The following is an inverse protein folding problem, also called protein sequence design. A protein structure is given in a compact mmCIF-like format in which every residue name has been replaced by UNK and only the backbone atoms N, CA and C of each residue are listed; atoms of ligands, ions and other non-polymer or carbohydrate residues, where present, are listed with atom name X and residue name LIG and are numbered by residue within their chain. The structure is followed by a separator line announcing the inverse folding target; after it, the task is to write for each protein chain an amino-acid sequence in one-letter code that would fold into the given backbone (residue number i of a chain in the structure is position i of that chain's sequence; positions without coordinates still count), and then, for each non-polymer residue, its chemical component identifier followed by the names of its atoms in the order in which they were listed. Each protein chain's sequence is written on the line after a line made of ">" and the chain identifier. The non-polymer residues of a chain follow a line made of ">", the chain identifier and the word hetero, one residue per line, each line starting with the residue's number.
data_IF_931820679412
#
_entry.id   IF_931820679412
#
_cell.length_a   1.000
_cell.length_b   1.000
_cell.length_c   1.000
_cell.angle_alpha   90.00
_cell.angle_beta   90.00
_cell.angle_gamma   90.00
#
_symmetry.space_group_name_H-M   'P 1'
#
loop_
_entity.id
_entity.type
_entity.pdbx_description
1 polymer ?
#
# COMPACT_ATOMS: atom_id res chain seq x y z
N UNK A 1 14.84 -16.73 13.20
CA UNK A 1 14.48 -15.00 13.37
C UNK A 1 14.08 -14.84 14.96
N UNK A 2 14.99 -13.27 15.54
CA UNK A 2 14.75 -13.00 16.41
C UNK A 2 12.83 -12.62 16.59
N UNK A 3 12.24 -12.36 17.83
CA UNK A 3 11.01 -12.31 17.91
C UNK A 3 10.64 -10.74 17.74
N UNK A 4 9.80 -10.77 16.47
CA UNK A 4 9.44 -8.90 16.51
C UNK A 4 8.67 -8.59 16.97
N UNK A 5 9.26 -7.01 17.98
CA UNK A 5 8.41 -6.91 19.12
C UNK A 5 7.55 -5.96 18.54
N UNK A 6 6.20 -6.27 17.76
CA UNK A 6 4.99 -6.07 17.14
C UNK A 6 4.34 -5.16 18.49
N UNK A 7 4.60 -3.90 18.58
CA UNK A 7 3.24 -3.05 19.20
C UNK A 7 1.99 -3.28 18.75
N UNK A 8 1.29 -3.48 18.99
CA UNK A 8 -0.51 -3.53 19.47
C UNK A 8 -0.74 -1.99 18.98
N UNK A 9 -0.43 -1.47 17.53
CA UNK A 9 -1.33 0.06 17.62
C UNK A 9 -2.49 0.54 17.38
N UNK A 10 -3.29 -0.99 17.69
CA UNK A 10 -5.04 -0.86 17.66
C UNK A 10 -5.49 0.48 18.08
N UNK A 11 -5.02 0.60 19.49
CA UNK A 11 -6.03 1.48 20.28
C UNK A 11 -5.68 2.66 20.16
N UNK A 12 -4.32 3.14 19.68
CA UNK A 12 -4.34 4.45 19.31
C UNK A 12 -4.58 4.64 17.61
N UNK A 13 -4.76 4.01 16.70
CA UNK A 13 -5.24 3.78 15.48
C UNK A 13 -7.03 4.09 15.40
N UNK A 14 -7.72 3.09 16.44
CA UNK A 14 -9.09 3.12 16.62
C UNK A 14 -9.51 4.55 17.32
N UNK A 15 -9.06 4.87 18.40
CA UNK A 15 -8.88 6.09 19.05
C UNK A 15 -8.96 7.84 18.16
N UNK A 16 -8.31 7.21 16.94
CA UNK A 16 -8.29 8.50 16.15
C UNK A 16 -9.29 8.25 14.90
N UNK A 17 -9.41 7.20 14.54
CA UNK A 17 -10.17 6.78 13.40
C UNK A 17 -12.31 7.64 14.24
N UNK A 18 -12.22 7.34 15.31
CA UNK A 18 -13.60 7.65 15.73
C UNK A 18 -13.18 9.07 16.46
N UNK A 19 -12.35 9.55 17.07
CA UNK A 19 -12.57 10.98 17.05
C UNK A 19 -12.59 11.94 15.66
N UNK A 20 -11.81 11.24 14.37
CA UNK A 20 -11.93 12.16 12.98
C UNK A 20 -13.38 11.67 12.65
N UNK A 21 -14.38 10.90 12.68
CA UNK A 21 -15.70 10.35 12.62
C UNK A 21 -16.64 11.54 13.27
N UNK A 22 -16.44 12.29 14.52
CA UNK A 22 -16.93 12.65 15.42
C UNK A 22 -16.99 14.16 15.05
N UNK A 23 -15.38 14.74 14.66
CA UNK A 23 -15.30 16.17 14.02
C UNK A 23 -15.36 16.29 12.50
N UNK A 24 -15.73 14.91 12.28
CA UNK A 24 -15.24 15.48 10.61
C UNK A 24 -14.20 15.60 10.09
N UNK A 25 -13.09 15.30 10.37
CA UNK A 25 -11.64 15.55 9.52
C UNK A 25 -11.38 13.35 9.23
N UNK A 26 -10.19 14.10 8.66
CA UNK A 26 -9.30 12.72 7.92
C UNK A 26 -8.80 12.35 8.95
N UNK A 27 -9.25 10.67 8.87
CA UNK A 27 -8.43 9.97 9.21
C UNK A 27 -6.63 9.90 9.18
N UNK A 28 -5.86 9.83 9.81
CA UNK A 28 -4.55 9.18 9.87
C UNK A 28 -4.25 8.11 8.59
N UNK A 29 -4.99 7.23 8.78
CA UNK A 29 -5.39 6.26 7.85
C UNK A 29 -6.04 6.42 6.55
N UNK A 30 -5.03 6.83 5.81
CA UNK A 30 -6.12 7.53 4.57
C UNK A 30 -6.24 6.25 3.70
N UNK A 31 -7.62 6.06 2.89
CA UNK A 31 -7.91 5.03 1.48
C UNK A 31 -6.71 5.08 0.73
N UNK A 32 -6.14 6.13 0.21
CA UNK A 32 -5.09 6.24 -0.32
C UNK A 32 -4.21 5.58 -0.25
N UNK A 33 -3.52 5.28 0.87
CA UNK A 33 -2.29 4.64 1.55
C UNK A 33 -2.77 2.80 1.68
N UNK A 34 -4.00 2.77 2.06
CA UNK A 34 -4.67 1.28 1.64
C UNK A 34 -4.83 0.54 0.71
N UNK A 35 -4.94 1.99 -0.81
CA UNK A 35 -5.15 1.03 -1.87
C UNK A 35 -3.37 0.42 -2.24
N UNK A 36 -2.37 1.83 -2.03
CA UNK A 36 -1.30 1.91 -2.43
C UNK A 36 -0.55 -0.03 -1.93
N UNK A 37 -0.74 0.25 -0.56
CA UNK A 37 -1.06 -1.00 0.25
C UNK A 37 -1.05 -2.18 -0.20
N UNK A 38 -2.25 -2.09 -0.81
CA UNK A 38 -2.72 -3.53 -1.85
C UNK A 38 -2.14 -3.46 -2.85
N UNK A 39 -1.55 -2.79 -3.40
CA UNK A 39 -0.98 -2.63 -4.98
C UNK A 39 0.43 -3.50 -4.84
N UNK A 40 0.88 -3.17 -3.63
CA UNK A 40 2.54 -3.56 -3.52
C UNK A 40 2.05 -5.02 -2.71
N UNK A 41 1.85 -5.24 -2.20
CA UNK A 41 0.91 -6.79 -1.71
C UNK A 41 1.24 -8.26 -3.24
N UNK A 42 -0.44 -7.42 -3.78
CA UNK A 42 -0.54 -7.87 -5.51
C UNK A 42 1.32 -7.62 -6.21
N UNK A 43 1.74 -6.73 -6.23
CA UNK A 43 2.96 -6.79 -6.98
C UNK A 43 3.64 -7.85 -6.62
N UNK A 44 4.10 -7.59 -5.37
CA UNK A 44 4.95 -8.81 -4.17
C UNK A 44 4.78 -10.34 -4.42
N UNK A 45 3.26 -10.52 -4.56
CA UNK A 45 2.34 -11.81 -5.03
C UNK A 45 2.76 -12.67 -6.08
N UNK A 46 2.75 -11.25 -7.28
CA UNK A 46 2.72 -11.94 -8.47
C UNK A 46 4.33 -12.09 -8.75
N UNK A 47 5.04 -11.24 -8.40
CA UNK A 47 6.52 -11.05 -8.44
C UNK A 47 7.07 -12.78 -8.05
N UNK A 48 6.72 -13.29 -6.64
CA UNK A 48 7.23 -14.40 -6.28
C UNK A 48 6.79 -15.30 -6.93
N UNK A 49 5.08 -15.59 -7.42
CA UNK A 49 5.09 -16.69 -8.63
C UNK A 49 5.16 -16.71 -9.99
N UNK A 50 5.39 -15.51 -10.71
CA UNK A 50 5.62 -15.39 -11.86
C UNK A 50 7.47 -15.26 -11.82
N UNK A 51 8.02 -15.27 -11.36
CA UNK A 51 10.02 -14.85 -11.17
C UNK A 51 9.94 -13.41 -11.96
N UNK A 52 8.82 -12.75 -12.30
CA UNK A 52 9.21 -11.01 -12.85
C UNK A 52 9.22 -10.43 -12.13
N UNK A 53 9.75 -9.36 -12.67
CA UNK A 53 9.24 -7.91 -12.23
C UNK A 53 8.47 -7.01 -12.19
N UNK A 54 7.48 -6.83 -11.30
CA UNK A 54 6.48 -5.86 -11.32
C UNK A 54 6.41 -4.40 -11.54
N UNK A 55 5.86 -3.64 -12.05
CA UNK A 55 5.71 -2.29 -12.08
C UNK A 55 4.27 -1.61 -11.79
N UNK A 56 4.31 -0.56 -11.48
CA UNK A 56 3.00 0.09 -11.08
C UNK A 56 2.80 1.42 -12.33
N UNK A 57 1.61 1.11 -13.00
CA UNK A 57 1.06 2.04 -14.03
C UNK A 57 0.55 3.27 -13.21
N UNK A 58 0.98 4.37 -12.71
CA UNK A 58 -0.04 5.28 -11.77
C UNK A 58 -1.27 5.90 -12.37
N UNK A 59 -1.38 6.23 -13.74
CA UNK A 59 -1.94 6.99 -14.92
C UNK A 59 -3.17 5.98 -14.95
N UNK A 60 -2.78 4.79 -15.60
CA UNK A 60 -3.62 4.07 -16.03
C UNK A 60 -3.91 3.03 -14.79
N UNK A 61 -3.84 3.12 -13.58
CA UNK A 61 -4.13 2.22 -12.05
C UNK A 61 -4.08 0.53 -12.64
N UNK A 62 -2.96 0.34 -13.52
CA UNK A 62 -2.19 -1.34 -13.75
C UNK A 62 -0.92 -1.90 -13.10
N UNK A 63 -0.97 -2.65 -12.88
CA UNK A 63 0.30 -3.69 -12.57
C UNK A 63 0.52 -3.65 -13.67
N UNK A 64 2.38 -3.70 -14.66
CA UNK A 64 2.51 -4.31 -15.47
C UNK A 64 3.54 -5.48 -15.11
N UNK A 65 4.17 -6.38 -15.60
CA UNK A 65 5.17 -7.54 -15.94
C UNK A 65 6.35 -6.32 -17.09
N UNK A 66 6.08 -5.45 -17.53
CA UNK A 66 7.27 -4.31 -17.96
C UNK A 66 7.73 -3.47 -17.43
N UNK A 67 8.61 -2.56 -17.49
CA UNK A 67 8.91 -1.30 -17.13
C UNK A 67 7.65 -0.51 -17.75
N UNK A 68 6.62 0.19 -17.06
CA UNK A 68 5.75 1.23 -17.21
C UNK A 68 5.86 2.23 -18.02
N UNK A 69 5.33 3.13 -19.08
CA UNK A 69 5.76 4.08 -19.84
C UNK A 69 6.26 5.29 -19.15
N UNK A 70 6.49 5.23 -18.08
CA UNK A 70 7.04 6.41 -17.22
C UNK A 70 8.25 5.99 -16.74
N UNK A 71 9.20 5.23 -17.38
CA UNK A 71 10.39 4.86 -16.49
C UNK A 71 11.06 4.52 -17.89
N UNK A 72 10.77 4.82 -19.58
CA UNK A 72 11.90 4.93 -20.36
C UNK A 72 12.73 6.03 -19.91
N UNK A 73 13.88 5.39 -19.14
CA UNK A 73 14.82 6.35 -19.12
C UNK A 73 15.48 6.87 -20.28
N UNK A 74 16.19 8.23 -21.21
CA UNK A 74 17.12 8.73 -21.60
C UNK A 74 18.52 7.83 -21.68
#
# INVERSE_FOLDING_TARGET
>A
MPPIKQDDNLKAHTDNWLACMRSRKTPNGSIETGFAHAIAVIMATRSYREGRKMTWDRRREEILDHPGSGLSTS
#
